data_IF_011701207907
#
_entry.id   IF_011701207907
#
_cell.length_a   1.000
_cell.length_b   1.000
_cell.length_c   1.000
_cell.angle_alpha   90.00
_cell.angle_beta   90.00
_cell.angle_gamma   90.00
#
_symmetry.space_group_name_H-M   'P 1'
#
loop_
_entity.id
_entity.type
_entity.pdbx_description
1 polymer ?
#
# COMPACT_ATOMS: atom_id res chain seq x y z
N UNK A 1 -4.86 6.72 -21.05
CA UNK A 1 -5.90 6.31 -19.98
C UNK A 1 -5.67 4.60 -19.62
N UNK A 2 -5.20 3.94 -20.46
CA UNK A 2 -5.43 2.65 -20.20
C UNK A 2 -4.07 2.35 -19.19
N UNK A 3 -3.18 2.65 -19.14
CA UNK A 3 -1.56 2.87 -18.55
C UNK A 3 -2.32 3.29 -16.91
N UNK A 4 -3.05 3.86 -17.21
CA UNK A 4 -3.65 3.94 -15.37
C UNK A 4 -4.83 3.59 -15.00
N UNK A 5 -5.29 2.42 -15.75
CA UNK A 5 -5.86 1.69 -15.24
C UNK A 5 -5.24 0.31 -15.24
N UNK A 6 -4.15 0.04 -16.36
CA UNK A 6 -3.86 -1.22 -15.80
C UNK A 6 -2.50 -1.13 -14.23
N UNK A 7 -1.84 0.03 -14.18
CA UNK A 7 -1.42 0.60 -12.93
C UNK A 7 -2.25 0.33 -11.29
N UNK A 8 -3.45 0.84 -11.91
CA UNK A 8 -4.38 0.61 -10.74
C UNK A 8 -5.09 -0.42 -10.64
N UNK A 9 -4.86 -1.41 -11.52
CA UNK A 9 -5.89 -2.85 -10.96
C UNK A 9 -4.49 -3.57 -10.28
N UNK A 10 -3.17 -3.22 -10.83
CA UNK A 10 -2.04 -4.20 -10.04
C UNK A 10 -2.05 -3.66 -8.51
N UNK A 11 -2.04 -2.39 -8.46
CA UNK A 11 -2.04 -1.81 -6.85
C UNK A 11 -3.46 -2.77 -6.45
N UNK A 12 -4.55 -3.05 -6.90
CA UNK A 12 -5.97 -3.23 -6.22
C UNK A 12 -5.56 -4.35 -5.90
N UNK A 13 -5.07 -5.81 -7.30
CA UNK A 13 -4.75 -7.09 -6.62
C UNK A 13 -3.85 -7.25 -5.67
N UNK A 14 -2.49 -6.30 -5.42
CA UNK A 14 -1.82 -6.23 -4.32
C UNK A 14 -1.89 -6.34 -2.76
N UNK A 15 -3.08 -4.75 -3.07
CA UNK A 15 -3.53 -4.66 -1.86
C UNK A 15 -4.67 -5.34 -1.47
N UNK A 16 -5.34 -6.01 -2.17
CA UNK A 16 -6.40 -7.63 -1.71
C UNK A 16 -5.67 -8.61 -1.68
N UNK A 17 -4.49 -8.77 -2.38
CA UNK A 17 -3.81 -9.88 -1.79
C UNK A 17 -3.33 -9.83 -0.50
N UNK A 18 -2.76 -8.78 -0.08
CA UNK A 18 -1.59 -8.38 1.18
C UNK A 18 -2.95 -8.03 2.12
N UNK A 19 -4.21 -7.87 1.83
CA UNK A 19 -4.99 -7.50 2.90
C UNK A 19 -6.06 -9.11 3.12
N UNK A 20 -5.96 -9.48 2.39
CA UNK A 20 -6.70 -10.92 2.37
C UNK A 20 -5.77 -11.49 3.11
N UNK A 21 -4.28 -12.06 3.01
CA UNK A 21 -3.13 -12.40 3.85
C UNK A 21 -3.21 -12.51 5.22
N UNK A 22 -3.32 -11.16 5.83
CA UNK A 22 -3.03 -10.47 6.68
C UNK A 22 -4.46 -10.36 7.37
N UNK A 23 -5.73 -10.80 6.61
CA UNK A 23 -7.14 -11.50 7.10
C UNK A 23 -6.96 -12.62 7.75
N UNK A 24 -6.35 -13.53 7.24
CA UNK A 24 -6.19 -14.81 6.69
C UNK A 24 -5.25 -15.28 7.99
N UNK A 25 -4.27 -15.11 7.40
CA UNK A 25 -2.88 -15.30 8.65
C UNK A 25 -1.95 -14.26 8.92
N UNK A 26 -2.59 -13.43 10.20
CA UNK A 26 -2.04 -12.24 10.74
C UNK A 26 -0.38 -12.59 10.89
N UNK A 27 -0.48 -13.43 12.10
CA UNK A 27 0.82 -13.81 12.49
C UNK A 27 1.99 -14.09 11.40
N UNK A 28 2.17 -15.04 10.78
CA UNK A 28 2.79 -15.51 9.37
C UNK A 28 3.51 -13.96 8.75
N UNK A 29 2.11 -13.17 8.24
CA UNK A 29 2.26 -11.99 8.03
C UNK A 29 3.55 -11.01 8.76
N UNK A 30 2.87 -10.76 10.02
CA UNK A 30 3.60 -9.57 10.51
C UNK A 30 4.92 -10.24 11.09
N UNK A 31 5.21 -11.27 11.11
CA UNK A 31 6.45 -12.14 11.29
C UNK A 31 7.66 -11.97 10.38
N UNK A 32 7.24 -11.21 8.89
CA UNK A 32 8.15 -10.90 8.14
C UNK A 32 8.52 -9.60 8.24
N UNK A 33 8.28 -9.10 8.94
CA UNK A 33 8.52 -7.65 9.46
C UNK A 33 9.46 -7.86 10.89
N UNK A 34 9.07 -8.63 11.54
CA UNK A 34 9.95 -8.85 13.02
C UNK A 34 8.59 -8.57 14.11
N UNK A 35 7.96 -8.10 12.96
CA UNK A 35 6.47 -8.14 14.37
C UNK A 35 5.68 -9.26 15.26
N UNK A 36 5.91 -9.41 16.30
CA UNK A 36 5.37 -10.35 17.25
C UNK A 36 4.05 -10.23 18.32
N UNK A 37 3.35 -10.62 17.62
CA UNK A 37 1.52 -10.37 18.17
C UNK A 37 1.43 -11.32 19.65
N UNK A 38 1.38 -10.70 20.83
CA UNK A 38 1.66 -11.66 21.81
C UNK A 38 0.64 -11.79 22.39
N UNK A 39 -0.73 -10.89 21.90
CA UNK A 39 -2.41 -10.98 22.50
C UNK A 39 -2.87 -10.83 21.13
N UNK A 40 -4.07 -11.53 21.87
CA UNK A 40 -5.61 -11.32 21.14
C UNK A 40 -5.72 -9.89 20.36
N UNK A 41 -5.76 -8.50 21.07
CA UNK A 41 -5.83 -7.56 20.88
C UNK A 41 -5.28 -6.90 19.72
N UNK A 42 -3.83 -7.38 19.68
CA UNK A 42 -2.74 -7.21 18.56
C UNK A 42 -2.71 -7.66 17.51
N UNK A 43 -3.49 -8.95 17.45
CA UNK A 43 -3.83 -9.28 16.19
C UNK A 43 -5.40 -9.27 15.58
N UNK A 44 -5.77 -8.89 16.13
CA UNK A 44 -7.18 -7.93 15.94
C UNK A 44 -6.67 -6.98 14.92
N UNK A 45 -5.76 -5.71 15.86
CA UNK A 45 -5.78 -4.47 15.29
C UNK A 45 -4.81 -4.81 14.28
N UNK A 46 -3.84 -5.99 14.07
CA UNK A 46 -3.22 -6.41 12.43
C UNK A 46 -4.38 -6.39 12.00
N UNK A 47 -4.83 -7.33 11.89
CA UNK A 47 -6.36 -7.30 10.77
C UNK A 47 -6.97 -6.68 10.32
N UNK A 48 -6.94 -5.54 11.54
CA UNK A 48 -8.42 -4.29 10.94
C UNK A 48 -7.25 -3.06 10.08
N UNK A 49 -5.96 -3.11 10.49
CA UNK A 49 -4.66 -1.96 9.60
C UNK A 49 -4.00 -2.48 8.64
N UNK A 50 -3.85 -3.93 8.80
CA UNK A 50 -2.98 -4.53 7.58
C UNK A 50 -4.29 -5.17 6.69
N UNK A 51 -5.03 -5.71 7.10
CA UNK A 51 -6.44 -6.60 6.76
C UNK A 51 -7.32 -5.44 6.36
N UNK A 52 -8.29 -5.16 6.87
CA UNK A 52 -9.09 -4.54 6.79
C UNK A 52 -8.85 -3.05 5.70
N UNK A 53 -8.18 -2.26 6.14
CA UNK A 53 -7.79 -1.25 5.27
C UNK A 53 -7.35 -1.33 4.40
N UNK A 54 -6.32 -2.09 4.13
CA UNK A 54 -5.84 -2.28 2.54
C UNK A 54 -6.86 -3.05 1.72
N UNK A 55 -7.52 -4.12 2.10
CA UNK A 55 -9.38 -4.80 1.20
C UNK A 55 -10.03 -3.08 1.07
N UNK A 56 -10.36 -2.53 1.82
CA UNK A 56 -10.70 -1.19 2.05
C UNK A 56 -10.48 0.13 0.73
N UNK A 57 -8.90 0.14 0.70
CA UNK A 57 -8.04 0.97 0.09
C UNK A 57 -8.05 -0.17 -2.16
N UNK A 58 -8.13 -1.59 -1.73
CA UNK A 58 -8.28 -2.17 -2.83
C UNK A 58 -9.95 -2.24 -3.72
N UNK A 59 -10.78 -1.93 -2.60
CA UNK A 59 -12.53 -1.76 -3.21
C UNK A 59 -12.37 -0.49 -3.79
N UNK A 60 -11.56 0.07 -3.33
CA UNK A 60 -11.59 1.86 -4.07
C UNK A 60 -11.21 2.09 -4.98
N UNK A 61 -10.09 1.22 -4.79
CA UNK A 61 -8.95 1.72 -6.51
C UNK A 61 -10.43 0.62 -7.30
N UNK A 62 -10.48 -0.71 -7.33
CA UNK A 62 -11.94 -1.53 -8.07
C UNK A 62 -13.04 -0.62 -8.31
N UNK A 63 -13.25 0.22 -7.74
CA UNK A 63 -14.60 1.12 -8.11
C UNK A 63 -13.90 2.52 -8.55
N UNK A 64 -12.74 2.93 -8.36
CA UNK A 64 -12.13 3.33 -10.07
C UNK A 64 -11.95 2.97 -11.20
N UNK A 65 -11.49 1.60 -11.07
CA UNK A 65 -11.90 1.07 -12.57
C UNK A 65 -12.86 1.07 -13.40
N UNK A 66 -14.23 1.01 -12.83
CA UNK A 66 -15.41 1.12 -13.00
C UNK A 66 -15.98 2.45 -13.65
N UNK A 67 -15.16 3.29 -12.76
CA UNK A 67 -15.86 4.68 -12.58
C UNK A 67 -14.41 5.90 -13.12
N UNK A 68 -14.66 6.27 -14.21
CA UNK A 68 -13.67 7.26 -14.73
C UNK A 68 -13.25 8.38 -14.61
N UNK A 69 -14.57 8.93 -13.86
CA UNK A 69 -14.56 9.69 -13.19
C UNK A 69 -13.58 10.32 -11.61
N UNK A 70 -13.37 8.56 -11.25
CA UNK A 70 -12.55 8.55 -9.51
C UNK A 70 -11.21 8.36 -10.15
N UNK A 71 -10.67 7.71 -11.49
CA UNK A 71 -9.51 7.58 -11.89
C UNK A 71 -8.56 8.35 -11.22
N UNK A 72 -8.87 9.97 -11.57
CA UNK A 72 -7.86 10.89 -11.26
C UNK A 72 -7.70 10.89 -9.42
N UNK A 73 -9.12 11.18 -8.87
CA UNK A 73 -8.76 11.08 -7.68
C UNK A 73 -7.87 9.43 -7.02
N UNK A 74 -7.90 8.41 -7.37
CA UNK A 74 -7.12 7.11 -7.12
C UNK A 74 -6.29 7.61 -6.91
N UNK A 75 -5.34 7.98 -7.98
CA UNK A 75 -4.16 8.04 -8.63
C UNK A 75 -3.53 9.34 -7.72
N UNK A 76 -4.39 10.65 -7.37
CA UNK A 76 -3.74 11.13 -6.29
C UNK A 76 -3.76 10.55 -4.63
N UNK A 77 -4.47 9.72 -4.29
CA UNK A 77 -4.77 8.83 -3.31
C UNK A 77 -3.60 7.67 -3.23
N UNK A 78 -3.42 7.43 -4.16
CA UNK A 78 -1.75 6.24 -4.17
C UNK A 78 -0.75 7.42 -3.78
N UNK A 79 -0.58 8.50 -4.93
CA UNK A 79 0.82 9.25 -4.50
C UNK A 79 0.64 9.71 -2.83
N UNK A 80 -0.67 9.99 -2.68
CA UNK A 80 -0.25 10.49 -1.00
C UNK A 80 -0.22 9.21 0.03
N UNK A 81 -0.65 8.17 -0.02
CA UNK A 81 -0.60 7.25 0.26
C UNK A 81 1.10 6.51 0.68
N UNK A 82 1.16 6.17 -0.55
CA UNK A 82 2.86 5.70 -0.56
C UNK A 82 4.39 6.72 -0.67
N UNK A 83 3.97 8.04 -0.62
CA UNK A 83 4.72 9.08 -0.58
C UNK A 83 4.70 9.26 1.23
N UNK A 84 3.80 9.20 1.97
CA UNK A 84 3.38 9.48 3.20
C UNK A 84 3.78 7.99 3.98
N UNK A 85 3.79 6.60 3.48
CA UNK A 85 4.47 5.49 4.15
C UNK A 85 5.94 5.26 3.86
N UNK A 86 6.44 6.06 2.55
CA UNK A 86 7.74 5.91 2.10
C UNK A 86 8.59 6.92 3.40
N UNK A 87 7.88 7.80 3.39
CA UNK A 87 8.65 8.53 4.03
C UNK A 87 8.56 8.91 6.26
N UNK A 88 7.44 7.92 6.52
CA UNK A 88 7.80 7.46 7.74
C UNK A 88 8.24 6.43 7.88
N UNK A 89 8.58 5.37 6.69
CA UNK A 89 9.29 4.11 7.14
C UNK A 89 10.63 4.89 6.82
N UNK A 90 11.02 5.58 6.04
CA UNK A 90 12.58 6.39 6.39
C UNK A 90 12.74 6.82 7.43
N UNK A 91 12.27 7.70 7.95
CA UNK A 91 12.29 8.04 9.22
C UNK A 91 12.34 6.97 10.58
N UNK A 92 11.71 5.82 10.11
CA UNK A 92 11.62 4.46 11.17
C UNK A 92 13.15 3.66 10.92
N UNK A 93 13.41 3.74 10.10
CA UNK A 93 14.82 3.02 9.34
C UNK A 93 15.95 4.29 10.34
N UNK A 94 15.95 5.40 10.26
CA UNK A 94 16.71 6.20 10.61
C UNK A 94 16.18 6.26 12.38
N UNK A 95 15.46 6.21 12.75
CA UNK A 95 14.93 6.19 13.91
C UNK A 95 15.68 4.09 15.20
N UNK A 96 15.18 3.58 14.39
CA UNK A 96 15.41 2.12 14.88
C UNK A 96 16.34 1.56 14.12
N UNK A 97 17.61 1.67 14.24
CA UNK A 97 18.80 1.13 13.80
C UNK A 97 18.62 0.69 12.28
N UNK A 98 18.80 1.24 11.29
CA UNK A 98 18.79 1.20 10.45
C UNK A 98 18.74 0.34 8.58
N UNK A 99 19.23 -0.18 8.11
CA UNK A 99 19.24 -0.55 6.78
C UNK A 99 19.51 -2.03 6.87
N UNK A 100 19.46 -2.73 7.98
CA UNK A 100 19.54 -3.79 8.32
C UNK A 100 18.23 -4.40 8.51
N UNK A 101 16.94 -4.07 8.01
CA UNK A 101 16.04 -4.17 8.12
C UNK A 101 15.16 -4.65 6.66
N UNK A 102 15.58 -5.71 6.06
CA UNK A 102 15.24 -6.02 4.87
C UNK A 102 14.03 -6.20 4.50
N UNK A 103 12.82 -6.53 5.06
CA UNK A 103 11.52 -6.10 4.49
C UNK A 103 11.12 -5.13 4.34
N UNK A 104 11.57 -3.90 5.67
CA UNK A 104 11.27 -2.51 5.64
C UNK A 104 12.19 -1.57 4.18
N UNK A 105 12.88 -2.17 3.76
CA UNK A 105 13.72 -1.70 2.36
C UNK A 105 13.12 -2.13 1.06
N UNK A 106 12.40 -3.36 0.63
CA UNK A 106 11.82 -4.07 -0.06
C UNK A 106 10.32 -3.60 0.09
N UNK A 107 9.67 -2.91 1.52
CA UNK A 107 8.68 -2.41 1.17
C UNK A 107 8.63 -0.70 0.79
N UNK A 108 9.57 -0.13 1.37
CA UNK A 108 10.31 1.53 1.08
C UNK A 108 10.37 1.12 -0.49
N UNK A 109 11.22 0.83 -1.30
CA UNK A 109 11.10 0.49 -2.42
C UNK A 109 9.89 0.03 -3.20
N UNK A 110 9.02 -0.68 -3.01
CA UNK A 110 7.82 -0.90 -3.54
C UNK A 110 6.58 0.60 -3.17
N UNK A 111 6.97 1.21 -1.99
CA UNK A 111 6.34 2.41 -2.39
C UNK A 111 6.76 3.96 -3.16
N UNK A 112 8.18 3.83 -2.89
CA UNK A 112 8.59 4.88 -3.37
C UNK A 112 8.32 4.51 -5.27
N UNK A 113 8.64 3.54 -5.44
CA UNK A 113 8.32 3.30 -7.00
C UNK A 113 6.96 3.58 -7.39
N UNK A 114 5.74 2.77 -6.41
CA UNK A 114 4.26 3.16 -6.62
C UNK A 114 4.06 4.61 -6.28
N UNK A 115 4.82 5.30 -5.30
CA UNK A 115 4.13 6.38 -5.38
C UNK A 115 4.85 7.65 -7.23
N UNK A 116 5.80 7.14 -7.52
CA UNK A 116 6.55 7.52 -8.74
C UNK A 116 5.41 7.54 -9.92
N UNK A 117 5.34 6.34 -9.93
CA UNK A 117 4.67 6.21 -11.52
C UNK A 117 3.26 6.17 -11.40
N UNK A 118 2.37 6.46 -9.96
CA UNK A 118 1.53 7.41 -9.59
C UNK A 118 1.17 8.56 -9.84
N UNK A 119 1.92 9.24 -9.46
CA UNK A 119 2.58 10.59 -9.62
C UNK A 119 2.63 11.04 -10.95
N UNK A 120 3.56 9.96 -12.14
CA UNK A 120 3.46 10.39 -13.40
C UNK A 120 2.51 9.99 -14.31
N UNK A 121 1.59 8.90 -14.27
CA UNK A 121 0.50 8.91 -14.20
C UNK A 121 -0.91 10.09 -14.19
N UNK A 122 -0.56 10.41 -13.34
CA UNK A 122 -1.39 11.57 -12.48
C UNK A 122 -1.25 13.02 -13.65
N UNK A 123 0.01 13.59 -13.43
CA UNK A 123 0.59 14.25 -14.67
C UNK A 123 -0.01 14.17 -15.94
N UNK A 124 0.46 13.03 -16.84
CA UNK A 124 0.35 12.86 -17.82
C UNK A 124 -1.68 12.22 -18.15
N UNK A 125 -2.22 12.12 -16.48
CA UNK A 125 -4.09 12.34 -16.95
C UNK A 125 -4.47 13.89 -16.67
N UNK A 126 -3.57 14.52 -16.56
CA UNK A 126 -3.68 16.45 -16.23
C UNK A 126 -3.55 17.26 -17.34
N UNK A 127 -2.66 16.55 -18.61
CA UNK A 127 -2.05 16.87 -19.94
C UNK A 127 -3.07 16.44 -20.97
N UNK A 128 -3.82 15.79 -20.54
CA UNK A 128 -4.80 14.95 -21.71
C UNK A 128 -6.34 15.24 -21.77
#
# INVERSE_FOLDING_TARGET
MLSARIFLAVQALILAGFGLAYLVRPHELANLSGMLLMAPAAITDVRAYYGGLQLGLAAYLLLALARLDLLRPALSLLVLLYAALALTRMAGLWLDGGAQQTFNLYAMLFEVVSAGLAFWLLRRSAAA
#
